data_IF_522010227638
#
_entry.id   IF_522010227638
#
_cell.length_a   1.000
_cell.length_b   1.000
_cell.length_c   1.000
_cell.angle_alpha   90.00
_cell.angle_beta   90.00
_cell.angle_gamma   90.00
#
_symmetry.space_group_name_H-M   'P 1'
#
loop_
_entity.id
_entity.type
_entity.pdbx_description
1 polymer ?
#
# COMPACT_ATOMS: atom_id res chain seq x y z
N UNK A 1 8.67 -13.87 -6.17
CA UNK A 1 8.71 -12.87 -5.63
C UNK A 1 7.56 -11.89 -6.29
N UNK A 2 6.77 -11.42 -5.50
CA UNK A 2 5.36 -10.71 -5.98
C UNK A 2 6.08 -9.01 -5.87
N UNK A 3 6.78 -8.40 -6.74
CA UNK A 3 6.89 -7.21 -7.07
C UNK A 3 6.14 -6.08 -5.88
N UNK A 4 4.83 -6.30 -6.23
CA UNK A 4 3.92 -5.74 -5.50
C UNK A 4 4.06 -5.86 -3.32
N UNK A 5 4.30 -6.74 -3.17
CA UNK A 5 4.62 -7.15 -1.74
C UNK A 5 5.86 -6.98 -1.38
N UNK A 6 6.70 -6.93 -2.23
CA UNK A 6 8.31 -6.32 -1.89
C UNK A 6 8.36 -4.33 -1.62
N UNK A 7 7.40 -4.06 -2.46
CA UNK A 7 7.45 -2.59 -2.77
C UNK A 7 6.25 -2.26 -1.80
N UNK A 8 4.90 -3.09 -0.83
CA UNK A 8 5.08 -2.78 0.42
C UNK A 8 5.74 -2.57 1.41
N UNK A 9 6.66 -4.52 1.81
CA UNK A 9 7.49 -4.38 2.89
C UNK A 9 8.67 -3.44 2.79
N UNK A 10 8.72 -3.13 1.59
CA UNK A 10 9.50 -1.16 1.95
C UNK A 10 9.09 -0.12 2.14
N UNK A 11 7.57 -0.03 1.97
CA UNK A 11 6.93 0.95 2.79
C UNK A 11 6.92 0.74 4.06
N UNK A 12 6.69 -0.37 4.66
CA UNK A 12 6.17 -0.65 5.70
C UNK A 12 7.17 -1.08 6.87
N UNK A 13 8.82 -1.18 5.99
CA UNK A 13 10.21 -1.13 6.76
C UNK A 13 10.70 0.16 6.68
N UNK A 14 9.90 1.09 6.10
CA UNK A 14 10.59 2.28 6.75
C UNK A 14 10.15 3.60 7.76
N UNK A 15 10.44 4.18 8.79
CA UNK A 15 10.92 4.57 9.57
C UNK A 15 9.45 5.34 9.50
N UNK A 16 8.30 5.34 10.63
CA UNK A 16 7.24 6.17 11.20
C UNK A 16 7.31 7.53 11.18
N UNK A 17 7.78 8.56 10.00
CA UNK A 17 8.02 9.51 9.91
C UNK A 17 9.16 9.71 8.55
N UNK A 18 9.19 9.00 7.94
CA UNK A 18 10.03 8.95 6.79
C UNK A 18 9.32 9.51 5.48
N UNK A 19 9.87 10.59 4.99
CA UNK A 19 8.83 11.00 3.70
C UNK A 19 9.10 10.09 2.21
N UNK A 20 8.60 9.54 1.63
CA UNK A 20 8.30 8.54 1.01
C UNK A 20 7.18 8.87 -0.41
N UNK A 21 7.77 8.65 -1.78
CA UNK A 21 6.70 8.72 -2.72
C UNK A 21 6.63 7.58 -3.37
N UNK A 22 5.61 6.82 -3.41
CA UNK A 22 5.01 5.69 -4.02
C UNK A 22 5.24 6.06 -5.86
N UNK A 23 5.74 6.68 -6.26
CA UNK A 23 5.86 6.68 -7.48
C UNK A 23 7.63 6.37 -7.62
N UNK A 24 8.29 6.59 -6.63
CA UNK A 24 9.65 6.36 -6.99
C UNK A 24 10.00 4.86 -6.37
N UNK A 25 8.99 4.38 -5.35
CA UNK A 25 8.96 2.70 -5.20
C UNK A 25 8.49 1.86 -6.31
N UNK A 26 7.53 2.61 -6.51
CA UNK A 26 6.85 1.69 -7.72
C UNK A 26 7.76 1.62 -8.88
N UNK A 27 8.62 2.53 -9.56
CA UNK A 27 9.59 2.57 -10.43
C UNK A 27 10.75 1.59 -9.93
N UNK A 28 11.13 1.51 -8.72
CA UNK A 28 12.10 0.56 -8.35
C UNK A 28 11.56 -0.56 -8.65
N UNK A 29 10.75 -1.19 -8.39
CA UNK A 29 9.67 -2.31 -8.10
C UNK A 29 9.03 -2.98 -9.34
N UNK A 30 9.12 -1.74 -10.37
CA UNK A 30 8.82 -1.98 -11.79
C UNK A 30 7.37 -2.27 -11.74
N UNK A 31 6.21 -1.45 -10.48
CA UNK A 31 4.53 -1.56 -10.46
C UNK A 31 4.15 -0.39 -10.91
N UNK A 32 2.59 -0.37 -10.99
CA UNK A 32 2.32 0.44 -11.29
C UNK A 32 1.61 1.06 -9.97
N UNK A 33 2.03 2.18 -9.88
CA UNK A 33 1.56 3.62 -8.53
C UNK A 33 0.00 3.02 -8.32
N UNK A 34 -0.72 2.91 -8.85
CA UNK A 34 -2.03 2.86 -8.17
C UNK A 34 -2.20 1.40 -8.09
N UNK A 35 -1.79 0.09 -7.97
CA UNK A 35 -2.03 -1.00 -7.79
C UNK A 35 -0.89 -0.78 -5.60
N UNK A 36 -0.56 -0.65 -6.10
CA UNK A 36 0.94 -0.25 -4.96
C UNK A 36 0.19 0.80 -3.69
N UNK A 37 -0.67 2.32 -4.15
CA UNK A 37 -1.39 2.78 -3.37
C UNK A 37 -2.56 2.09 -2.59
N UNK A 38 -3.52 1.20 -3.60
CA UNK A 38 -4.71 0.24 -3.45
C UNK A 38 -4.40 -0.48 -2.51
N UNK A 39 -3.16 -1.35 -2.82
CA UNK A 39 -2.62 -2.25 -1.71
C UNK A 39 -1.83 -1.64 -0.62
N UNK A 40 -1.61 -1.00 -0.32
CA UNK A 40 -0.74 -0.75 0.52
C UNK A 40 -1.97 0.20 1.66
N UNK A 41 -2.77 1.06 1.09
CA UNK A 41 -4.38 1.77 1.86
C UNK A 41 -5.19 0.58 2.42
N UNK A 42 -4.74 -0.68 1.79
CA UNK A 42 -5.97 -1.41 2.21
C UNK A 42 -7.45 -1.44 1.44
N UNK A 43 -7.48 -0.51 0.70
CA UNK A 43 -8.66 0.27 -0.09
C UNK A 43 -9.57 -0.72 -0.77
N UNK A 44 -8.94 -2.48 -1.23
CA UNK A 44 -9.96 -3.26 -0.99
C UNK A 44 -10.41 -4.55 -0.50
N UNK A 45 -10.05 -3.81 1.26
CA UNK A 45 -11.25 -4.19 2.25
C UNK A 45 -11.90 -3.36 2.94
N UNK A 46 -12.14 -1.90 2.36
CA UNK A 46 -13.07 -0.99 2.92
C UNK A 46 -14.53 -0.84 2.38
N UNK A 47 -14.54 -2.03 1.14
CA UNK A 47 -15.92 -1.90 0.84
C UNK A 47 -16.66 -3.24 1.70
N UNK A 48 -16.09 -3.98 2.78
CA UNK A 48 -16.83 -4.94 3.22
C UNK A 48 -16.73 -4.76 4.74
N UNK A 49 -16.14 -3.63 5.38
CA UNK A 49 -16.00 -3.51 6.80
C UNK A 49 -16.50 -2.11 7.54
N UNK A 50 -17.69 -1.30 6.82
CA UNK A 50 -17.89 -0.22 6.82
C UNK A 50 -19.58 -0.59 7.45
N UNK A 51 -19.83 -1.58 7.70
CA UNK A 51 -21.17 -1.80 8.05
C UNK A 51 -21.64 -2.86 9.08
N UNK A 52 -20.21 -2.87 9.85
CA UNK A 52 -20.88 -3.36 11.31
C UNK A 52 -20.50 -2.46 12.38
N UNK A 53 -21.34 -1.24 12.41
CA UNK A 53 -21.14 -0.98 14.08
C UNK A 53 -21.98 0.43 14.17
N UNK A 54 -23.19 -0.27 13.95
CA UNK A 54 -24.53 0.28 14.76
C UNK A 54 -25.42 -0.64 15.17
N UNK A 55 -25.09 -0.54 16.47
CA UNK A 55 -25.52 -1.38 17.79
C UNK A 55 -25.88 -0.22 19.44
#
# INVERSE_FOLDING_TARGET
MDPIQEAIAEIESRELGDKFSYQAIAKKHGVARMTLMRRHRGETEAYGVRNLSLH
#
